data_IF_974194445642
#
_entry.id   IF_974194445642
#
_cell.length_a   1.000
_cell.length_b   1.000
_cell.length_c   1.000
_cell.angle_alpha   90.00
_cell.angle_beta   90.00
_cell.angle_gamma   90.00
#
_symmetry.space_group_name_H-M   'P 1'
#
loop_
_entity.id
_entity.type
_entity.pdbx_description
1 polymer ?
#
# COMPACT_ATOMS: atom_id res chain seq x y z
N UNK A 1 11.00 -15.48 5.29
CA UNK A 1 10.28 -15.31 3.96
C UNK A 1 9.22 -14.31 3.84
N UNK A 2 9.23 -13.04 3.51
CA UNK A 2 8.59 -12.39 3.22
C UNK A 2 7.35 -13.04 1.76
N UNK A 3 6.36 -13.02 2.52
CA UNK A 3 5.38 -13.39 1.47
C UNK A 3 4.22 -12.67 1.12
N UNK A 4 3.37 -12.79 -0.09
CA UNK A 4 2.84 -12.12 -0.72
C UNK A 4 1.07 -11.91 0.18
N UNK A 5 0.86 -12.61 1.19
CA UNK A 5 -0.16 -12.53 2.06
C UNK A 5 0.70 -11.10 3.28
N UNK A 6 2.17 -11.02 3.26
CA UNK A 6 2.31 -10.29 3.94
C UNK A 6 2.10 -8.68 3.63
N UNK A 7 2.85 -8.94 2.40
CA UNK A 7 3.16 -7.95 1.34
C UNK A 7 1.27 -6.98 1.21
N UNK A 8 0.26 -7.91 1.09
CA UNK A 8 -1.12 -7.84 0.88
C UNK A 8 -1.54 -6.64 2.34
N UNK A 9 -1.25 -7.27 3.66
CA UNK A 9 -1.48 -6.53 4.92
C UNK A 9 -1.10 -5.09 4.92
N UNK A 10 0.67 -5.22 4.39
CA UNK A 10 0.97 -3.62 4.02
C UNK A 10 0.54 -2.91 3.40
N UNK A 11 0.32 -3.25 2.35
CA UNK A 11 -0.79 -2.71 1.05
C UNK A 11 -2.44 -1.74 2.11
N UNK A 12 -3.00 -3.08 2.51
CA UNK A 12 -3.78 -2.54 2.70
C UNK A 12 -4.35 -1.41 4.53
N UNK A 13 -3.02 -1.37 4.69
CA UNK A 13 -2.29 -0.69 6.25
C UNK A 13 -2.06 0.15 6.01
N UNK A 14 -1.45 0.79 5.27
CA UNK A 14 -0.64 2.13 4.56
C UNK A 14 -1.59 2.47 3.71
N UNK A 15 -2.60 1.92 2.83
CA UNK A 15 -3.94 3.26 2.32
C UNK A 15 -4.45 3.19 3.52
N UNK A 16 -4.83 2.47 4.45
CA UNK A 16 -6.15 2.74 5.61
C UNK A 16 -5.28 3.85 6.35
N UNK A 17 -3.88 4.27 6.43
CA UNK A 17 -3.64 5.09 7.14
C UNK A 17 -3.50 6.04 6.53
N UNK A 18 -3.00 5.86 5.18
CA UNK A 18 -3.15 7.48 3.68
C UNK A 18 -4.66 8.10 4.39
N UNK A 19 -6.03 7.31 4.66
CA UNK A 19 -7.26 8.07 4.94
C UNK A 19 -7.21 8.22 6.38
N UNK A 20 -6.85 7.74 7.18
CA UNK A 20 -6.97 8.24 8.29
C UNK A 20 -5.93 9.59 8.04
N UNK A 21 -4.67 9.51 7.52
CA UNK A 21 -4.15 10.79 7.63
C UNK A 21 -4.88 12.15 6.96
N UNK A 22 -5.18 11.81 5.76
CA UNK A 22 -6.57 12.64 4.71
C UNK A 22 -7.56 13.37 5.94
N UNK A 23 -7.74 12.22 6.86
CA UNK A 23 -8.90 12.78 8.34
C UNK A 23 -8.66 13.99 8.90
N UNK A 24 -7.03 13.32 9.34
CA UNK A 24 -6.08 14.19 10.48
C UNK A 24 -5.73 15.49 9.39
N UNK A 25 -5.63 15.28 8.68
CA UNK A 25 -5.09 16.76 7.63
C UNK A 25 -6.22 17.99 7.48
N UNK A 26 -7.94 17.18 7.43
CA UNK A 26 -9.10 17.83 7.26
C UNK A 26 -9.19 18.30 8.57
N UNK A 27 -9.09 17.74 9.57
CA UNK A 27 -9.41 18.26 11.82
C UNK A 27 -8.57 19.34 11.92
N UNK A 28 -7.19 18.69 11.34
CA UNK A 28 -6.00 19.63 11.90
C UNK A 28 -6.64 21.44 11.41
N UNK A 29 -7.60 21.23 10.03
CA UNK A 29 -7.69 22.85 9.87
C UNK A 29 -8.96 23.13 10.32
N UNK A 30 -9.85 22.21 10.58
CA UNK A 30 -11.22 22.37 11.24
C UNK A 30 -11.43 22.48 12.56
N UNK A 31 -10.35 22.14 13.58
CA UNK A 31 -10.02 21.67 14.87
C UNK A 31 -8.82 22.30 15.80
N UNK A 32 -9.04 22.32 17.07
CA UNK A 32 -7.35 22.47 17.66
C UNK A 32 -6.98 20.90 17.86
N UNK A 33 -7.38 20.24 16.89
CA UNK A 33 -6.75 18.69 17.65
C UNK A 33 -5.74 18.72 16.22
N UNK A 34 -4.30 18.53 16.31
CA UNK A 34 -3.14 17.88 15.65
C UNK A 34 -2.83 16.53 16.08
N UNK A 35 -3.24 15.95 14.22
CA UNK A 35 -2.99 14.15 14.80
C UNK A 35 -1.59 13.92 13.94
N UNK A 36 -1.44 15.08 13.16
CA UNK A 36 -0.67 14.94 11.76
C UNK A 36 1.04 14.70 11.87
N UNK A 37 1.73 15.23 13.43
CA UNK A 37 3.05 15.41 13.61
C UNK A 37 3.31 13.28 13.75
N UNK A 38 2.62 12.79 14.37
CA UNK A 38 2.44 11.13 14.74
C UNK A 38 1.80 10.58 12.78
N UNK A 39 0.73 10.73 12.67
CA UNK A 39 0.08 9.80 11.67
C UNK A 39 1.07 10.05 10.35
N UNK A 40 1.66 10.98 10.48
CA UNK A 40 2.33 11.54 8.99
C UNK A 40 3.47 10.27 9.01
N UNK A 41 4.72 10.31 9.92
CA UNK A 41 5.66 9.39 9.99
C UNK A 41 5.09 8.46 10.18
N UNK A 42 4.60 7.92 11.00
CA UNK A 42 3.49 6.48 10.71
C UNK A 42 3.50 6.18 9.87
N UNK A 43 2.83 7.06 8.50
CA UNK A 43 2.36 6.89 7.43
C UNK A 43 3.54 6.72 6.32
N UNK A 44 4.12 8.02 6.39
CA UNK A 44 5.81 7.52 5.71
C UNK A 44 6.71 6.29 5.74
N UNK A 45 6.60 5.66 7.20
CA UNK A 45 6.81 4.10 7.69
C UNK A 45 6.30 3.40 7.09
N UNK A 46 5.08 3.16 7.02
CA UNK A 46 4.50 1.97 5.71
C UNK A 46 4.29 2.12 4.83
N UNK A 47 4.50 3.22 3.91
CA UNK A 47 5.06 4.05 2.57
C UNK A 47 6.07 3.26 2.38
N UNK A 48 7.44 3.42 2.88
CA UNK A 48 8.29 3.13 2.64
C UNK A 48 8.82 1.67 3.22
N UNK A 49 8.11 1.12 3.76
CA UNK A 49 7.85 -0.60 3.80
C UNK A 49 7.36 -1.36 2.64
N UNK A 50 6.10 -0.60 2.12
CA UNK A 50 5.54 -1.23 1.00
C UNK A 50 6.57 -1.30 -0.32
N UNK A 51 7.08 0.04 -0.67
CA UNK A 51 8.21 0.30 -1.50
C UNK A 51 9.18 -0.66 -1.55
N UNK A 52 9.46 -0.76 -0.28
CA UNK A 52 10.80 -2.25 -0.16
C UNK A 52 10.33 -3.48 -0.53
N UNK A 53 9.17 -3.97 0.40
CA UNK A 53 8.62 -5.12 0.11
C UNK A 53 7.91 -5.59 -1.38
N UNK A 54 7.20 -4.53 -2.39
CA UNK A 54 7.22 -4.02 -3.64
C UNK A 54 8.49 -4.42 -4.43
N UNK A 55 9.88 -4.05 -4.17
CA UNK A 55 11.03 -4.32 -4.90
C UNK A 55 11.46 -5.64 -4.36
N UNK A 56 11.59 -5.97 -3.46
CA UNK A 56 11.82 -6.80 -3.03
C UNK A 56 10.93 -8.90 -3.61
N UNK A 57 9.76 -8.42 -3.55
CA UNK A 57 8.58 -9.21 -3.96
C UNK A 57 8.82 -9.42 -6.01
N UNK A 58 8.84 -8.72 -6.48
CA UNK A 58 9.38 -8.27 -7.92
C UNK A 58 10.01 -9.17 -8.75
N UNK A 59 10.93 -10.03 -8.38
CA UNK A 59 12.20 -11.29 -8.78
C UNK A 59 11.03 -12.40 -8.54
N UNK A 60 10.62 -12.79 -7.55
CA UNK A 60 9.92 -13.39 -6.69
C UNK A 60 8.19 -14.02 -8.16
N UNK A 61 7.77 -12.88 -8.40
CA UNK A 61 6.81 -12.39 -8.79
C UNK A 61 6.36 -12.45 -10.27
N UNK A 62 7.96 -12.24 -11.08
CA UNK A 62 8.20 -12.25 -11.98
C UNK A 62 7.38 -10.81 -12.92
N UNK A 63 7.47 -9.87 -12.12
CA UNK A 63 6.59 -8.28 -12.56
C UNK A 63 7.73 -7.52 -13.35
N UNK A 64 6.96 -6.76 -14.74
CA UNK A 64 7.69 -6.45 -15.54
C UNK A 64 7.38 -4.69 -14.58
N UNK A 65 8.56 -3.96 -15.50
CA UNK A 65 8.93 -3.13 -15.02
C UNK A 65 7.71 -1.56 -14.88
N UNK A 66 6.34 -2.13 -16.13
CA UNK A 66 5.17 -1.68 -15.78
C UNK A 66 4.43 -1.73 -14.77
N UNK A 67 4.37 -3.36 -14.28
CA UNK A 67 3.60 -3.67 -12.91
C UNK A 67 4.32 -3.03 -12.01
N UNK A 68 5.27 -3.03 -11.85
CA UNK A 68 6.18 -2.55 -10.51
C UNK A 68 6.20 -0.76 -10.45
N UNK A 69 5.71 -0.37 -11.51
CA UNK A 69 5.51 1.43 -11.56
C UNK A 69 3.81 1.20 -11.37
N UNK A 70 2.86 0.58 -11.36
CA UNK A 70 1.50 0.39 -11.48
C UNK A 70 1.11 0.29 -9.99
N UNK A 71 2.08 -0.53 -9.36
CA UNK A 71 2.07 -0.99 -8.04
C UNK A 71 2.39 0.67 -7.04
N UNK A 72 3.91 0.34 -7.61
CA UNK A 72 4.08 1.99 -6.71
C UNK A 72 3.33 2.99 -6.48
N UNK A 73 2.73 3.06 -8.10
CA UNK A 73 1.87 4.54 -8.08
C UNK A 73 0.53 3.86 -7.12
N UNK A 74 0.20 3.17 -7.47
CA UNK A 74 -1.03 1.95 -6.22
C UNK A 74 -0.56 2.95 -4.85
N UNK A 75 0.31 2.94 -4.61
CA UNK A 75 0.83 3.36 -3.01
C UNK A 75 0.65 5.24 -3.03
N UNK A 76 0.88 5.48 -3.48
CA UNK A 76 0.80 7.10 -3.87
C UNK A 76 -0.95 7.48 -4.55
N UNK A 77 -1.49 7.08 -4.35
CA UNK A 77 -2.89 6.92 -5.25
C UNK A 77 -3.84 6.53 -3.59
N UNK A 78 -4.68 7.74 -2.75
CA UNK A 78 -5.13 7.14 -1.90
C UNK A 78 -6.32 6.01 -2.97
N UNK A 79 -6.27 4.95 -1.78
CA UNK A 79 -6.88 3.73 -2.13
C UNK A 79 -6.37 3.03 -3.60
N UNK A 80 -4.76 3.45 -3.88
CA UNK A 80 -4.49 2.06 -4.95
C UNK A 80 -4.07 1.00 -4.44
N UNK A 81 -3.18 1.37 -2.79
CA UNK A 81 -3.46 -0.42 -1.75
C UNK A 81 -4.42 -1.06 -2.03
N UNK A 82 -5.67 -0.80 -1.90
CA UNK A 82 -6.61 -1.68 -2.33
C UNK A 82 -7.13 -2.13 -3.32
N UNK A 83 -6.67 -1.41 -4.77
CA UNK A 83 -6.32 -1.96 -5.62
C UNK A 83 -5.14 -2.46 -6.17
N UNK A 84 -4.20 -2.76 -5.53
CA UNK A 84 -2.95 -3.64 -6.22
C UNK A 84 -3.42 -4.73 -5.21
N UNK A 85 -4.10 -5.25 -3.65
CA UNK A 85 -4.84 -5.82 -3.00
C UNK A 85 -5.99 -7.40 -4.14
N UNK A 86 -7.11 -6.40 -4.76
CA UNK A 86 -7.76 -6.72 -5.83
C UNK A 86 -7.05 -7.45 -6.96
N UNK A 87 -5.86 -6.63 -7.58
CA UNK A 87 -5.21 -6.96 -8.93
C UNK A 87 -4.29 -8.13 -7.82
N UNK A 88 -3.75 -8.85 -7.29
CA UNK A 88 -3.15 -9.35 -6.60
C UNK A 88 -3.79 -11.18 -6.52
N UNK A 89 -5.30 -10.51 -6.08
CA UNK A 89 -6.27 -11.88 -5.82
C UNK A 89 -7.22 -12.22 -7.10
N UNK A 90 -6.80 -11.31 -7.78
CA UNK A 90 -7.27 -11.82 -9.28
C UNK A 90 -6.12 -12.67 -10.25
N UNK A 91 -4.88 -12.30 -9.78
CA UNK A 91 -3.65 -13.09 -10.87
C UNK A 91 -3.41 -14.26 -9.85
N UNK A 92 -3.77 -14.82 -8.50
CA UNK A 92 -3.83 -15.91 -7.98
C UNK A 92 -4.93 -16.63 -8.72
N UNK A 93 -5.56 -16.33 -9.13
CA UNK A 93 -6.85 -17.26 -9.29
C UNK A 93 -6.60 -17.62 -10.74
N UNK A 94 -5.98 -17.07 -11.89
CA UNK A 94 -5.11 -17.81 -13.21
C UNK A 94 -4.76 -18.93 -13.27
N UNK A 95 -4.20 -19.00 -12.04
CA UNK A 95 -3.66 -20.54 -11.91
C UNK A 95 -3.86 -21.58 -11.66
N UNK A 96 -5.01 -21.43 -10.66
CA UNK A 96 -6.02 -22.48 -9.87
C UNK A 96 -7.11 -22.71 -11.20
N UNK A 97 -6.62 -23.27 -12.45
CA UNK A 97 -8.01 -24.30 -13.39
C UNK A 97 -7.04 -25.56 -13.48
N UNK A 98 -7.93 -26.40 -12.97
CA UNK A 98 -7.56 -27.97 -13.12
C UNK A 98 -7.98 -28.18 -14.35
#
# INVERSE_FOLDING_TARGET
>A
MITLKNFRIVALTEATSFLILLVASVLKRTTDVDLVPILGPLHGLLFVAYVAMAIYLRPEQGWDTKTTALILLGAVVPFGGYVVDRWLTSSSRSTATP
#
